data_IF_641216953795
#
_entry.id   IF_641216953795
#
_cell.length_a   1.000
_cell.length_b   1.000
_cell.length_c   1.000
_cell.angle_alpha   90.00
_cell.angle_beta   90.00
_cell.angle_gamma   90.00
#
_symmetry.space_group_name_H-M   'P 1'
#
loop_
_entity.id
_entity.type
_entity.pdbx_description
1 polymer ?
#
# COMPACT_ATOMS: atom_id res chain seq x y z
N UNK A 1 -44.12 -49.89 12.64
CA UNK A 1 -43.65 -50.44 14.57
C UNK A 1 -43.17 -49.53 15.06
N UNK A 2 -44.25 -48.20 15.70
CA UNK A 2 -44.65 -48.36 16.81
C UNK A 2 -44.34 -47.29 17.64
N UNK A 3 -44.22 -45.70 17.39
CA UNK A 3 -45.69 -45.24 18.47
C UNK A 3 -44.38 -44.59 19.11
N UNK A 4 -44.46 -43.01 19.78
CA UNK A 4 -45.55 -42.80 20.24
C UNK A 4 -45.20 -42.03 21.54
N UNK A 5 -45.62 -40.62 21.82
CA UNK A 5 -45.97 -40.00 22.98
C UNK A 5 -44.80 -39.51 24.01
N UNK A 6 -44.91 -38.42 24.66
CA UNK A 6 -46.23 -37.49 24.53
C UNK A 6 -45.40 -36.40 25.90
N UNK A 7 -45.80 -35.31 25.45
CA UNK A 7 -46.23 -33.97 26.37
C UNK A 7 -45.90 -33.68 27.57
N UNK A 8 -45.47 -32.51 28.17
CA UNK A 8 -46.21 -31.74 29.17
C UNK A 8 -45.32 -30.55 29.18
N UNK A 9 -45.99 -29.41 28.75
CA UNK A 9 -46.40 -28.30 29.51
C UNK A 9 -46.18 -28.26 31.12
N UNK A 10 -45.90 -26.85 31.23
CA UNK A 10 -46.03 -26.13 32.45
C UNK A 10 -44.96 -24.49 32.10
N UNK A 11 -45.95 -23.68 31.98
CA UNK A 11 -46.55 -22.39 33.00
C UNK A 11 -46.02 -21.54 33.36
N UNK A 12 -45.82 -20.36 32.48
CA UNK A 12 -45.92 -19.09 33.58
C UNK A 12 -45.74 -18.58 34.57
N UNK A 13 -44.79 -18.06 34.59
CA UNK A 13 -44.80 -17.16 36.22
C UNK A 13 -44.34 -15.63 35.57
N UNK A 14 -45.21 -14.77 35.68
CA UNK A 14 -45.12 -13.17 35.35
C UNK A 14 -44.90 -12.72 36.91
N UNK A 15 -43.96 -11.66 37.42
CA UNK A 15 -44.21 -10.93 38.62
C UNK A 15 -43.06 -9.61 37.93
N UNK A 16 -43.65 -8.46 37.66
CA UNK A 16 -44.13 -7.39 38.56
C UNK A 16 -42.62 -6.68 39.42
N UNK A 17 -42.68 -5.50 38.60
CA UNK A 17 -41.84 -4.34 39.17
C UNK A 17 -42.47 -4.16 40.11
N UNK A 18 -41.81 -3.05 41.04
CA UNK A 18 -42.60 -1.59 41.61
C UNK A 18 -41.52 -0.62 40.89
N UNK A 19 -42.33 0.60 40.95
CA UNK A 19 -42.15 2.14 40.44
C UNK A 19 -41.74 2.73 41.57
N UNK A 20 -40.77 3.85 41.45
CA UNK A 20 -40.70 5.57 42.21
C UNK A 20 -40.69 5.34 43.86
N UNK A 21 -39.79 6.02 44.09
CA UNK A 21 -40.17 7.21 44.58
C UNK A 21 -39.11 8.59 44.30
N UNK A 22 -39.82 9.96 43.95
CA UNK A 22 -39.61 11.08 44.08
C UNK A 22 -39.56 11.83 45.35
N UNK A 23 -38.10 12.91 45.75
CA UNK A 23 -38.91 14.22 45.87
C UNK A 23 -37.57 14.18 47.47
N UNK A 24 -37.86 15.96 47.23
CA UNK A 24 -37.57 16.85 46.58
C UNK A 24 -36.56 18.18 47.28
N UNK A 25 -36.61 19.08 46.20
CA UNK A 25 -35.66 20.30 46.58
C UNK A 25 -35.55 20.79 47.80
N UNK A 26 -34.53 21.49 48.42
CA UNK A 26 -34.64 22.49 49.32
C UNK A 26 -34.20 23.94 48.79
N UNK A 27 -34.75 24.54 47.98
CA UNK A 27 -34.73 25.98 48.58
C UNK A 27 -33.79 26.52 49.69
N UNK A 28 -33.17 27.24 49.70
CA UNK A 28 -33.15 28.60 51.05
C UNK A 28 -31.98 29.60 50.21
N UNK A 29 -33.25 30.55 50.20
CA UNK A 29 -33.13 31.77 50.30
C UNK A 29 -32.43 32.86 51.37
N UNK A 30 -31.29 33.38 50.86
CA UNK A 30 -31.03 34.02 51.94
C UNK A 30 -30.91 36.04 51.71
N UNK A 31 -31.97 36.37 51.75
CA UNK A 31 -31.86 38.16 52.56
C UNK A 31 -30.74 38.46 52.28
N UNK A 32 -30.32 39.47 51.35
CA UNK A 32 -29.71 41.46 50.97
C UNK A 32 -29.71 41.56 52.47
N UNK A 33 -28.66 42.38 52.97
CA UNK A 33 -28.62 43.82 53.25
C UNK A 33 -27.50 44.25 53.27
N UNK A 34 -27.95 45.91 52.89
CA UNK A 34 -26.94 46.77 52.59
C UNK A 34 -26.32 47.71 54.01
N UNK A 35 -25.26 48.43 53.33
CA UNK A 35 -24.76 49.35 54.48
C UNK A 35 -23.38 49.62 54.22
N UNK A 36 -22.62 51.12 53.32
CA UNK A 36 -21.74 51.68 52.90
C UNK A 36 -20.49 51.75 53.87
N UNK A 37 -19.55 52.46 53.47
CA UNK A 37 -19.30 53.30 52.42
C UNK A 37 -18.25 52.86 51.70
N UNK A 38 -17.87 54.27 50.47
CA UNK A 38 -17.19 54.61 50.09
C UNK A 38 -15.74 54.64 50.23
N UNK A 39 -14.69 54.31 50.27
CA UNK A 39 -13.34 54.91 49.98
C UNK A 39 -12.19 54.85 48.84
N UNK A 40 -12.40 56.20 48.68
CA UNK A 40 -11.71 56.45 47.34
C UNK A 40 -9.93 56.34 47.55
N UNK A 41 -9.11 55.00 46.65
CA UNK A 41 -7.65 55.37 46.84
C UNK A 41 -7.47 55.51 45.01
N UNK A 42 -6.05 55.77 44.80
CA UNK A 42 -5.99 56.04 43.39
C UNK A 42 -5.58 54.87 42.21
N UNK A 43 -5.50 54.64 41.20
CA UNK A 43 -5.26 54.05 40.19
C UNK A 43 -3.92 53.94 40.51
N UNK A 44 -3.34 52.82 40.83
CA UNK A 44 -1.64 52.32 40.12
C UNK A 44 -2.05 51.44 38.71
N UNK A 45 -1.78 52.48 37.88
CA UNK A 45 -1.04 52.29 36.72
C UNK A 45 0.04 51.02 36.49
N UNK A 46 -0.48 49.66 36.83
CA UNK A 46 0.49 48.48 36.46
C UNK A 46 0.64 48.00 35.57
N UNK A 47 1.51 48.61 34.71
CA UNK A 47 2.16 48.52 33.11
C UNK A 47 2.15 46.57 33.30
N UNK A 48 1.47 46.20 32.23
CA UNK A 48 1.11 44.69 31.95
C UNK A 48 2.48 44.68 30.82
N UNK A 49 3.47 44.05 31.64
CA UNK A 49 4.56 43.10 31.50
C UNK A 49 4.40 42.23 30.38
N UNK A 50 4.10 42.58 29.50
CA UNK A 50 4.30 41.69 28.44
C UNK A 50 5.78 40.45 28.86
N UNK A 51 5.26 39.52 29.10
CA UNK A 51 6.05 38.15 29.37
C UNK A 51 6.78 38.10 28.61
N UNK A 52 8.29 37.99 28.36
CA UNK A 52 8.97 37.94 27.07
C UNK A 52 8.32 36.70 26.68
N UNK A 53 8.08 36.64 25.29
CA UNK A 53 7.79 35.01 24.26
C UNK A 53 9.05 34.37 24.81
N UNK A 54 9.39 33.10 25.96
CA UNK A 54 10.09 32.40 25.91
C UNK A 54 10.79 31.83 24.48
N UNK A 55 11.88 31.91 24.35
CA UNK A 55 12.36 31.66 22.69
C UNK A 55 12.77 30.26 22.96
N UNK A 56 11.79 29.52 22.79
CA UNK A 56 11.91 28.02 22.62
C UNK A 56 12.70 27.54 21.61
N UNK A 57 13.75 27.05 21.55
CA UNK A 57 14.71 26.88 20.70
C UNK A 57 14.03 25.60 19.80
N UNK A 58 13.37 25.92 18.86
CA UNK A 58 12.97 24.95 17.56
C UNK A 58 14.44 24.38 17.29
N UNK A 59 13.76 22.99 16.90
CA UNK A 59 14.44 21.90 16.04
C UNK A 59 13.92 22.14 14.65
N UNK A 60 14.89 21.52 13.80
CA UNK A 60 14.47 21.03 12.18
C UNK A 60 14.15 20.05 12.15
N UNK A 61 13.04 19.37 11.49
CA UNK A 61 12.89 18.33 10.91
C UNK A 61 11.93 17.95 9.99
N UNK A 62 11.99 16.64 9.85
CA UNK A 62 11.44 16.36 8.67
C UNK A 62 10.96 15.08 8.48
N UNK A 63 9.84 14.31 7.84
CA UNK A 63 8.68 13.18 7.82
C UNK A 63 7.62 13.01 7.11
N UNK A 64 7.25 11.98 6.86
CA UNK A 64 6.43 11.87 6.81
C UNK A 64 4.92 12.26 7.41
N UNK A 65 4.01 12.94 7.04
CA UNK A 65 2.77 12.77 7.49
C UNK A 65 1.57 11.64 7.19
N UNK A 66 1.45 11.45 8.66
CA UNK A 66 0.54 10.41 8.42
C UNK A 66 -0.77 11.02 9.42
N UNK A 67 -2.04 10.48 8.95
CA UNK A 67 -3.35 11.13 9.95
C UNK A 67 -3.91 10.00 9.64
N UNK A 68 -4.35 10.02 11.10
CA UNK A 68 -5.08 8.20 11.84
C UNK A 68 -5.60 8.72 12.72
N UNK A 69 -7.33 8.52 13.22
CA UNK A 69 -7.90 9.00 14.15
C UNK A 69 -8.33 10.55 14.95
N UNK A 70 -8.62 11.24 13.45
CA UNK A 70 -8.67 12.62 13.68
C UNK A 70 -7.12 13.27 14.15
N UNK A 71 -5.80 12.30 14.51
CA UNK A 71 -4.85 13.26 14.99
C UNK A 71 -3.91 12.94 13.72
N UNK A 72 -3.01 13.75 13.41
CA UNK A 72 -2.25 14.09 12.60
C UNK A 72 -0.49 14.39 13.38
N UNK A 73 0.04 12.97 12.84
CA UNK A 73 1.53 12.74 13.05
C UNK A 73 2.77 13.22 12.22
N UNK A 74 3.73 13.98 11.99
CA UNK A 74 4.93 13.57 11.07
C UNK A 74 5.72 12.62 11.63
N UNK A 75 6.42 11.81 11.26
CA UNK A 75 6.74 10.14 11.37
C UNK A 75 8.24 10.58 10.90
N UNK A 76 8.75 10.39 12.08
CA UNK A 76 9.93 11.08 11.95
C UNK A 76 11.25 9.64 11.54
N UNK A 77 10.77 8.97 12.14
CA UNK A 77 11.60 7.33 11.84
C UNK A 77 11.12 6.83 10.23
N UNK A 78 10.40 7.69 9.40
CA UNK A 78 9.98 6.72 8.25
C UNK A 78 8.33 6.49 8.37
N UNK A 79 8.00 5.05 7.67
CA UNK A 79 6.79 4.34 8.03
C UNK A 79 5.86 4.09 9.18
N UNK A 80 6.48 3.88 10.23
CA UNK A 80 6.42 3.01 11.74
C UNK A 80 6.40 4.06 12.59
N UNK A 81 5.48 3.98 13.25
CA UNK A 81 5.17 4.64 15.23
C UNK A 81 6.66 4.79 15.43
N UNK A 82 6.83 5.96 16.33
CA UNK A 82 8.11 5.72 16.60
C UNK A 82 7.83 7.05 18.14
N UNK A 83 8.73 7.23 18.87
CA UNK A 83 9.25 8.10 19.72
C UNK A 83 9.64 9.25 19.33
N UNK A 84 10.18 9.59 18.07
CA UNK A 84 10.80 10.80 16.95
C UNK A 84 9.59 11.31 16.15
N UNK A 85 8.33 10.80 16.26
CA UNK A 85 7.06 11.23 16.04
C UNK A 85 6.98 12.97 16.59
N UNK A 86 6.43 13.67 15.59
CA UNK A 86 6.19 14.98 15.99
C UNK A 86 4.69 14.94 16.14
N UNK A 87 3.87 15.75 16.34
CA UNK A 87 2.79 16.59 16.54
C UNK A 87 2.05 17.82 15.63
N UNK A 88 1.20 17.54 15.37
CA UNK A 88 0.86 18.78 13.87
C UNK A 88 -1.22 18.99 14.40
N UNK A 89 -1.16 20.23 14.52
CA UNK A 89 -2.65 20.51 14.59
C UNK A 89 -3.56 20.13 13.04
N UNK A 90 -4.69 19.87 13.59
CA UNK A 90 -5.86 19.53 12.30
C UNK A 90 -5.99 20.92 11.63
N UNK A 91 -5.53 22.38 12.07
CA UNK A 91 -5.92 23.44 11.63
C UNK A 91 -4.50 23.72 10.53
N UNK A 92 -3.35 23.65 11.27
CA UNK A 92 -2.38 23.48 10.30
C UNK A 92 -2.46 22.60 9.06
N UNK A 93 -2.75 21.50 9.10
CA UNK A 93 -3.17 20.41 8.04
C UNK A 93 -4.44 21.44 6.87
N UNK A 94 -5.18 21.56 7.44
CA UNK A 94 -5.88 22.08 6.32
C UNK A 94 -5.23 23.87 5.77
N UNK A 95 -4.56 24.39 7.20
CA UNK A 95 -3.92 26.13 6.57
C UNK A 95 -3.20 25.89 5.47
N UNK A 96 -2.48 24.62 5.07
CA UNK A 96 -1.24 23.90 4.22
C UNK A 96 -1.76 23.39 3.19
N UNK A 97 -2.82 22.99 3.34
CA UNK A 97 -3.51 22.00 2.67
C UNK A 97 -2.65 20.40 2.00
N UNK A 98 -2.12 20.08 3.45
CA UNK A 98 -1.47 18.92 3.80
C UNK A 98 -2.37 17.45 3.57
N UNK A 99 -2.03 16.56 2.90
CA UNK A 99 -2.09 15.12 2.68
C UNK A 99 -1.72 14.02 3.51
N UNK A 100 -2.12 13.55 3.93
CA UNK A 100 -1.67 11.64 4.24
C UNK A 100 -0.43 11.34 3.30
N UNK A 101 0.75 11.26 3.76
CA UNK A 101 1.44 10.93 3.10
C UNK A 101 2.56 11.95 1.97
N UNK A 102 2.27 13.23 2.45
CA UNK A 102 3.37 14.26 2.26
C UNK A 102 4.24 14.04 2.76
N UNK A 103 5.78 14.54 2.87
CA UNK A 103 6.95 14.86 3.06
C UNK A 103 6.97 15.56 3.77
N UNK A 104 7.09 16.58 5.01
CA UNK A 104 6.72 17.67 5.31
C UNK A 104 8.25 18.09 6.01
N UNK A 105 9.18 19.12 6.06
CA UNK A 105 9.93 19.71 6.51
C UNK A 105 9.58 20.85 7.06
N UNK A 106 10.38 21.52 8.27
CA UNK A 106 10.16 22.24 8.94
C UNK A 106 10.75 22.23 9.87
N UNK A 107 10.26 23.23 11.12
CA UNK A 107 11.14 23.72 12.65
C UNK A 107 9.54 23.00 13.58
N UNK A 108 9.94 22.24 14.70
CA UNK A 108 9.47 21.41 15.70
C UNK A 108 9.92 22.33 16.95
N UNK A 109 9.10 22.43 17.91
CA UNK A 109 9.21 22.70 19.65
C UNK A 109 9.44 21.39 19.70
N UNK A 110 10.50 20.96 20.89
CA UNK A 110 10.59 20.11 21.70
C UNK A 110 9.63 20.15 22.42
N UNK A 111 9.17 18.29 23.30
CA UNK A 111 8.59 18.06 23.69
C UNK A 111 9.07 18.59 25.51
N UNK A 112 8.30 18.79 26.38
CA UNK A 112 8.58 19.77 27.34
C UNK A 112 8.58 18.56 28.83
N UNK A 113 9.33 18.26 29.17
CA UNK A 113 9.45 17.33 30.32
C UNK A 113 8.28 17.81 31.94
N UNK A 114 8.01 16.48 32.09
CA UNK A 114 6.90 17.23 33.16
C UNK A 114 5.63 17.05 32.74
N UNK A 115 4.93 17.55 31.12
CA UNK A 115 3.68 17.78 30.55
C UNK A 115 2.91 16.46 29.88
N UNK A 116 1.92 15.73 31.26
CA UNK A 116 1.68 14.21 30.00
C UNK A 116 0.81 14.63 28.97
N UNK A 117 0.46 15.82 28.65
CA UNK A 117 -0.07 16.29 27.21
C UNK A 117 1.16 16.44 26.12
N UNK A 118 2.32 17.04 26.60
CA UNK A 118 2.89 16.96 25.40
C UNK A 118 3.97 15.85 25.10
N UNK A 119 3.67 14.77 24.80
CA UNK A 119 4.88 13.45 24.74
C UNK A 119 5.29 13.93 23.71
N UNK A 120 4.71 14.59 22.60
CA UNK A 120 5.45 14.54 21.30
C UNK A 120 5.91 15.87 21.04
N UNK A 121 7.13 16.11 20.29
CA UNK A 121 7.64 17.31 19.94
C UNK A 121 6.41 18.43 18.72
N UNK A 122 5.92 19.81 19.03
CA UNK A 122 5.01 19.89 18.04
C UNK A 122 5.47 21.03 16.69
N UNK A 123 4.97 20.52 15.85
CA UNK A 123 5.62 21.17 14.62
C UNK A 123 5.04 22.58 14.63
N UNK A 124 5.98 23.70 14.45
CA UNK A 124 5.26 25.28 14.68
C UNK A 124 5.46 25.84 13.05
N UNK A 125 6.36 25.44 12.25
CA UNK A 125 6.81 25.67 10.95
C UNK A 125 6.55 25.05 10.38
N UNK A 126 6.08 25.43 8.96
CA UNK A 126 6.47 24.11 8.00
C UNK A 126 6.72 24.99 6.57
N UNK A 127 8.11 24.24 6.53
CA UNK A 127 8.99 25.23 5.03
C UNK A 127 8.56 24.53 3.91
N UNK A 128 8.29 23.59 3.78
CA UNK A 128 8.34 22.23 2.82
C UNK A 128 7.51 21.36 2.45
N UNK A 129 6.93 21.47 1.95
CA UNK A 129 5.69 19.78 1.00
C UNK A 129 6.13 19.38 0.01
N UNK A 130 6.83 17.97 0.68
CA UNK A 130 7.40 17.37 -1.04
C UNK A 130 8.46 17.98 -2.10
N UNK A 131 9.27 18.99 -1.56
CA UNK A 131 10.12 19.87 -1.74
C UNK A 131 9.29 21.07 -2.51
N UNK A 132 8.30 20.95 -2.13
CA UNK A 132 7.66 22.26 -3.25
C UNK A 132 7.45 23.43 -1.51
N UNK A 133 7.30 24.76 -2.03
CA UNK A 133 6.92 25.81 -1.68
C UNK A 133 5.18 25.60 -1.07
N UNK A 134 4.95 25.29 0.67
CA UNK A 134 3.61 24.97 0.92
C UNK A 134 2.21 25.54 -0.22
N UNK A 135 2.28 26.69 -0.40
CA UNK A 135 1.05 27.47 -1.39
C UNK A 135 1.33 26.81 -2.72
N UNK A 136 2.24 26.36 -3.37
CA UNK A 136 2.24 25.42 -4.42
C UNK A 136 1.91 23.86 -3.82
N UNK A 137 2.51 23.47 -2.84
CA UNK A 137 2.12 22.00 -2.84
C UNK A 137 0.31 21.77 -2.35
N UNK A 138 0.28 23.21 -2.17
CA UNK A 138 -1.70 22.89 -2.00
C UNK A 138 -2.79 22.62 -3.51
N UNK A 139 -1.79 23.56 -4.12
CA UNK A 139 -2.71 23.50 -5.64
C UNK A 139 -2.59 22.11 -6.69
N UNK A 140 -1.72 21.33 -6.19
CA UNK A 140 -2.10 20.13 -6.76
C UNK A 140 -2.66 19.89 -6.80
N UNK A 141 -3.52 18.40 -7.92
CA UNK A 141 -4.47 17.67 -8.35
C UNK A 141 -5.13 16.91 -7.35
N UNK A 142 -6.00 16.54 -7.23
CA UNK A 142 -5.95 15.24 -5.90
C UNK A 142 -6.02 14.34 -6.80
N UNK A 143 -5.23 13.11 -6.03
CA UNK A 143 -4.96 11.43 -6.72
C UNK A 143 -6.30 11.21 -7.23
N UNK A 144 -7.28 11.25 -6.87
CA UNK A 144 -8.69 10.95 -7.19
C UNK A 144 -9.06 11.46 -8.37
N UNK A 145 -8.94 12.91 -8.54
CA UNK A 145 -9.28 13.69 -9.20
C UNK A 145 -8.53 13.45 -10.76
N UNK A 146 -7.24 12.67 -11.09
CA UNK A 146 -6.78 12.72 -12.19
C UNK A 146 -7.36 11.72 -13.02
N UNK A 147 -7.53 11.77 -14.26
CA UNK A 147 -8.39 11.03 -15.41
C UNK A 147 -7.33 9.58 -15.56
N UNK A 148 -8.10 8.16 -14.69
CA UNK A 148 -7.34 7.09 -15.47
C UNK A 148 -6.81 6.90 -16.45
N UNK A 149 -5.97 6.26 -17.15
CA UNK A 149 -5.68 5.42 -18.61
C UNK A 149 -5.33 4.41 -18.44
N UNK A 150 -5.76 3.70 -19.08
CA UNK A 150 -4.79 1.90 -19.78
C UNK A 150 -3.35 2.35 -19.90
N UNK A 151 -2.74 1.25 -18.95
CA UNK A 151 -1.49 1.57 -19.26
C UNK A 151 -0.90 1.61 -21.11
N UNK A 152 0.10 2.24 -21.41
CA UNK A 152 0.10 2.55 -22.86
C UNK A 152 2.08 2.85 -23.27
N UNK A 153 2.37 3.51 -22.09
CA UNK A 153 3.78 3.00 -21.71
C UNK A 153 5.00 1.90 -21.20
N UNK A 154 5.11 1.23 -21.84
CA UNK A 154 5.82 0.02 -21.83
C UNK A 154 7.25 0.14 -20.55
N UNK A 155 6.77 -0.68 -19.36
CA UNK A 155 8.25 -0.77 -18.68
C UNK A 155 8.68 -1.55 -18.84
N UNK A 156 10.28 -1.72 -19.68
CA UNK A 156 10.84 -2.81 -20.61
C UNK A 156 11.60 -3.16 -19.08
N UNK A 157 11.88 -4.80 -19.13
CA UNK A 157 12.69 -5.26 -17.78
C UNK A 157 13.87 -5.91 -18.55
N UNK A 158 14.16 -6.28 -19.53
CA UNK A 158 14.95 -6.43 -20.25
C UNK A 158 16.51 -5.52 -19.95
N UNK A 159 17.40 -6.07 -19.48
CA UNK A 159 18.55 -5.23 -19.46
C UNK A 159 20.25 -5.55 -19.76
N UNK A 160 20.82 -5.15 -20.20
CA UNK A 160 22.24 -5.39 -20.79
C UNK A 160 22.79 -6.48 -20.20
N UNK A 161 22.55 -6.62 -18.67
CA UNK A 161 23.09 -7.69 -17.78
C UNK A 161 22.17 -8.87 -17.84
N UNK A 162 21.32 -8.80 -18.83
CA UNK A 162 20.42 -10.25 -19.09
C UNK A 162 20.14 -11.01 -18.19
N UNK A 163 19.40 -10.51 -17.33
CA UNK A 163 18.22 -11.48 -16.26
C UNK A 163 17.46 -12.62 -17.24
N UNK A 164 17.11 -13.67 -17.43
CA UNK A 164 17.03 -14.64 -18.25
C UNK A 164 14.87 -14.29 -17.48
N UNK A 165 14.95 -14.20 -16.08
CA UNK A 165 13.81 -13.43 -15.43
C UNK A 165 13.32 -12.46 -16.27
N UNK A 166 13.65 -11.31 -15.75
CA UNK A 166 13.22 -9.98 -16.66
C UNK A 166 12.88 -10.06 -17.85
N UNK A 167 13.79 -11.01 -18.77
CA UNK A 167 13.59 -10.95 -20.58
C UNK A 167 11.96 -11.72 -20.63
N UNK A 168 12.50 -13.42 -19.63
CA UNK A 168 10.96 -14.03 -19.47
C UNK A 168 9.66 -13.40 -19.40
N UNK A 169 9.74 -12.22 -18.15
CA UNK A 169 8.54 -11.30 -18.02
C UNK A 169 8.20 -10.60 -18.75
N UNK A 170 9.28 -9.49 -19.66
CA UNK A 170 9.08 -9.05 -20.90
C UNK A 170 8.66 -9.53 -22.04
N UNK A 171 8.50 -11.23 -22.29
CA UNK A 171 7.81 -11.79 -23.77
C UNK A 171 6.58 -12.07 -22.99
N UNK A 172 6.00 -12.12 -21.99
CA UNK A 172 4.93 -13.12 -21.70
C UNK A 172 3.68 -11.94 -21.18
N UNK A 173 4.06 -11.05 -20.47
CA UNK A 173 3.65 -10.19 -19.15
C UNK A 173 4.30 -9.06 -19.38
N UNK A 174 3.97 -8.49 -20.46
CA UNK A 174 4.68 -6.80 -20.39
C UNK A 174 3.80 -5.93 -19.63
N UNK A 175 4.88 -5.37 -19.00
CA UNK A 175 3.85 -4.40 -17.63
C UNK A 175 4.35 -3.08 -18.44
N UNK A 176 3.31 -1.98 -18.36
CA UNK A 176 3.13 -0.41 -18.19
C UNK A 176 3.29 -0.05 -17.06
N UNK A 177 3.34 1.36 -17.29
CA UNK A 177 2.95 2.49 -16.36
C UNK A 177 1.72 2.34 -16.05
N UNK A 178 1.60 2.11 -14.65
CA UNK A 178 0.17 2.26 -14.10
C UNK A 178 -0.77 0.91 -14.24
N UNK A 179 -0.39 -0.47 -14.29
CA UNK A 179 -0.31 -1.62 -14.63
C UNK A 179 -1.13 -1.81 -12.63
N UNK A 180 -1.53 -2.79 -12.91
CA UNK A 180 -2.24 -3.30 -11.30
C UNK A 180 -1.60 -4.90 -11.80
N UNK A 181 -0.70 -5.57 -11.15
CA UNK A 181 0.26 -6.94 -11.53
C UNK A 181 -0.62 -7.56 -10.20
N UNK A 182 -0.63 -8.64 -10.62
CA UNK A 182 -0.93 -9.67 -9.71
C UNK A 182 0.53 -10.88 -9.66
N UNK A 183 1.45 -11.35 -8.71
CA UNK A 183 2.38 -12.54 -9.03
C UNK A 183 2.02 -13.41 -7.89
N UNK A 184 1.40 -14.55 -9.02
CA UNK A 184 0.57 -15.27 -8.26
C UNK A 184 1.32 -16.34 -8.01
N UNK A 185 1.84 -16.80 -6.46
CA UNK A 185 3.02 -17.49 -6.25
C UNK A 185 2.48 -18.88 -5.09
N UNK A 186 2.46 -19.96 -5.50
CA UNK A 186 2.54 -20.96 -4.49
C UNK A 186 4.09 -20.82 -3.57
N UNK A 187 3.38 -21.24 -2.33
CA UNK A 187 4.99 -21.46 -1.43
C UNK A 187 6.04 -22.21 -1.86
N UNK A 188 7.20 -21.46 -1.63
CA UNK A 188 8.92 -22.11 -2.09
C UNK A 188 9.12 -21.71 -4.11
N UNK A 189 8.09 -21.45 -4.70
CA UNK A 189 7.70 -21.24 -6.35
C UNK A 189 8.91 -19.93 -6.77
N UNK A 190 9.73 -19.57 -6.02
CA UNK A 190 10.47 -18.21 -6.34
C UNK A 190 9.96 -16.78 -6.30
N UNK A 191 9.54 -17.11 -5.68
CA UNK A 191 8.68 -15.10 -5.43
C UNK A 191 9.83 -14.20 -5.04
N UNK A 192 10.52 -14.21 -4.13
CA UNK A 192 11.25 -12.73 -4.23
C UNK A 192 12.34 -13.11 -5.48
N UNK A 193 12.69 -14.10 -5.95
CA UNK A 193 13.90 -13.99 -6.86
C UNK A 193 12.81 -12.85 -8.37
N UNK A 194 12.19 -13.43 -8.07
CA UNK A 194 10.94 -12.26 -9.61
C UNK A 194 10.89 -11.24 -8.83
N UNK A 195 10.83 -10.85 -7.86
CA UNK A 195 10.40 -9.18 -7.23
C UNK A 195 11.76 -8.57 -7.79
N UNK A 196 13.01 -9.45 -6.94
CA UNK A 196 14.25 -8.77 -7.08
C UNK A 196 14.84 -8.22 -8.44
N UNK A 197 14.38 -9.23 -9.43
CA UNK A 197 14.76 -8.86 -10.85
C UNK A 197 13.63 -7.72 -11.48
N UNK A 198 12.66 -7.96 -10.95
CA UNK A 198 11.69 -7.02 -11.58
C UNK A 198 12.50 -5.23 -10.71
N UNK A 199 12.39 -5.39 -9.70
CA UNK A 199 12.99 -4.22 -9.07
C UNK A 199 14.81 -3.99 -9.66
N UNK A 200 15.77 -5.22 -9.76
CA UNK A 200 16.85 -4.11 -10.07
C UNK A 200 16.64 -4.07 -11.79
N UNK A 201 15.30 -4.58 -12.62
CA UNK A 201 15.94 -4.12 -13.92
C UNK A 201 14.51 -2.19 -14.12
N UNK A 202 13.74 -2.24 -13.21
CA UNK A 202 13.79 -1.12 -13.13
C UNK A 202 14.45 -0.10 -12.63
N UNK A 203 14.95 -0.36 -11.65
CA UNK A 203 16.43 0.63 -11.07
C UNK A 203 17.23 0.59 -12.21
N UNK A 204 17.52 0.10 -13.04
CA UNK A 204 18.25 -0.11 -13.84
C UNK A 204 17.87 0.89 -15.15
N UNK A 205 16.68 0.54 -15.49
CA UNK A 205 16.16 1.03 -17.29
C UNK A 205 15.47 2.55 -16.76
N UNK A 206 14.95 3.00 -15.66
CA UNK A 206 14.41 3.80 -15.40
C UNK A 206 14.72 4.33 -13.98
N UNK A 207 15.68 4.66 -14.09
CA UNK A 207 16.55 5.87 -12.50
C UNK A 207 15.59 6.87 -12.65
N UNK A 208 14.71 7.97 -13.17
CA UNK A 208 13.68 8.37 -12.62
C UNK A 208 12.53 7.58 -11.66
N UNK A 209 12.00 7.04 -12.20
CA UNK A 209 11.13 5.90 -11.80
C UNK A 209 11.37 5.96 -10.28
N UNK A 210 10.28 6.74 -9.24
CA UNK A 210 10.38 6.28 -8.04
C UNK A 210 10.20 5.07 -7.57
N UNK A 211 10.79 4.41 -7.25
CA UNK A 211 10.50 2.55 -7.07
C UNK A 211 10.51 2.32 -5.47
N UNK A 212 9.66 1.63 -4.78
CA UNK A 212 9.18 1.35 -3.36
C UNK A 212 8.95 0.26 -3.43
N UNK A 213 9.90 -0.58 -2.75
CA UNK A 213 9.69 -2.25 -2.12
C UNK A 213 8.98 -2.43 -0.86
N UNK A 214 7.30 -2.63 -0.60
CA UNK A 214 6.90 -2.47 0.53
C UNK A 214 6.45 -4.18 1.36
N UNK A 215 7.26 -4.69 2.07
CA UNK A 215 7.46 -6.35 2.94
C UNK A 215 6.51 -6.12 3.95
N UNK A 216 5.57 -6.55 3.70
CA UNK A 216 4.65 -7.03 4.97
C UNK A 216 4.53 -8.51 5.24
N UNK A 217 4.67 -8.66 6.64
CA UNK A 217 5.26 -9.34 7.15
C UNK A 217 5.59 -10.71 6.86
N UNK A 218 6.68 -10.32 6.12
CA UNK A 218 8.01 -10.98 5.47
C UNK A 218 9.32 -11.16 6.70
N UNK A 219 10.00 -11.75 6.76
CA UNK A 219 11.02 -12.04 7.60
C UNK A 219 12.39 -10.79 7.91
N UNK A 220 12.71 -10.61 8.36
CA UNK A 220 13.74 -9.87 9.17
C UNK A 220 14.76 -10.30 7.85
N UNK A 221 14.99 -11.28 7.98
CA UNK A 221 16.69 -11.29 7.09
C UNK A 221 16.55 -11.43 5.53
N UNK A 222 14.81 -11.43 5.03
CA UNK A 222 14.69 -10.84 3.66
C UNK A 222 14.10 -9.51 3.96
N UNK A 223 13.67 -9.14 4.72
CA UNK A 223 13.83 -7.26 4.62
C UNK A 223 15.18 -6.91 4.07
N UNK A 224 16.65 -7.86 5.45
CA UNK A 224 17.73 -7.53 5.12
C UNK A 224 18.52 -7.33 3.47
N UNK A 225 18.03 -8.84 3.52
CA UNK A 225 18.47 -9.04 1.90
C UNK A 225 17.96 -7.79 0.40
N UNK A 226 16.69 -8.19 0.30
CA UNK A 226 15.79 -6.61 -0.37
C UNK A 226 16.48 -5.56 -0.33
N UNK A 227 16.80 -4.85 1.03
CA UNK A 227 17.68 -3.82 1.14
C UNK A 227 18.92 -3.70 0.54
N UNK A 228 19.79 -4.72 0.63
CA UNK A 228 20.98 -4.91 0.16
C UNK A 228 21.08 -4.78 -1.24
N UNK A 229 20.01 -5.81 -2.13
CA UNK A 229 19.73 -6.02 -3.69
C UNK A 229 19.30 -4.91 -4.28
N UNK A 230 18.40 -4.18 -3.71
CA UNK A 230 17.67 -3.35 -4.02
C UNK A 230 18.04 -1.71 -4.64
N UNK A 231 18.18 -1.42 -5.35
CA UNK A 231 18.14 0.22 -5.22
C UNK A 231 16.77 1.32 -5.58
N UNK A 232 16.40 1.31 -4.59
CA UNK A 232 14.95 1.96 -4.19
C UNK A 232 14.48 1.93 -2.45
N UNK A 233 13.20 2.29 -2.56
CA UNK A 233 12.75 2.52 -0.93
C UNK A 233 12.50 1.16 -0.38
N UNK A 234 12.89 0.68 0.67
CA UNK A 234 12.44 -0.30 1.07
C UNK A 234 12.06 -0.17 2.44
N UNK A 235 10.33 -0.51 2.24
CA UNK A 235 9.29 -0.28 3.43
C UNK A 235 8.97 -1.80 4.18
N UNK A 236 9.20 -1.73 5.63
CA UNK A 236 9.03 -3.51 6.01
C UNK A 236 8.04 -2.60 7.13
N UNK A 237 7.11 -4.15 7.51
CA UNK A 237 6.75 -4.59 8.63
C UNK A 237 6.54 -5.68 9.03
N UNK A 238 7.66 -6.32 9.49
CA UNK A 238 7.92 -8.06 9.75
C UNK A 238 7.02 -8.49 10.70
N UNK A 239 6.96 -9.81 10.50
CA UNK A 239 6.00 -11.18 11.12
C UNK A 239 5.50 -10.86 12.21
N UNK A 240 7.16 -10.52 13.06
CA UNK A 240 6.66 -10.00 14.62
C UNK A 240 5.87 -8.78 15.32
N UNK A 241 5.66 -7.69 14.48
CA UNK A 241 4.88 -6.78 14.50
C UNK A 241 3.10 -7.32 14.70
N UNK A 242 2.67 -6.33 15.15
CA UNK A 242 1.34 -6.58 15.57
C UNK A 242 0.31 -5.83 13.83
N UNK A 243 -0.83 -7.10 13.71
CA UNK A 243 -1.29 -6.68 12.67
C UNK A 243 -2.03 -4.98 11.91
N UNK A 244 -1.87 -4.01 13.47
CA UNK A 244 -2.55 -2.45 13.38
C UNK A 244 -1.32 -2.08 12.36
N UNK A 245 0.29 -2.34 12.84
CA UNK A 245 1.60 -1.94 12.05
C UNK A 245 1.52 -2.32 10.67
N UNK A 246 1.40 -3.49 10.65
CA UNK A 246 1.21 -4.34 8.49
C UNK A 246 0.45 -2.97 7.82
N UNK A 247 -0.80 -3.05 8.60
CA UNK A 247 -1.56 -1.82 8.30
C UNK A 247 -1.05 -0.55 8.12
N UNK A 248 -0.85 0.07 9.07
CA UNK A 248 0.01 1.30 9.03
C UNK A 248 0.62 1.79 8.18
N UNK A 249 1.86 0.80 7.97
CA UNK A 249 2.81 1.09 7.29
C UNK A 249 2.27 1.00 5.28
N UNK A 250 1.73 -0.09 5.60
CA UNK A 250 1.14 -0.24 3.87
C UNK A 250 0.42 1.15 3.61
N UNK A 251 -0.22 1.22 4.28
CA UNK A 251 -1.85 2.62 4.24
C UNK A 251 -0.53 3.41 4.05
N UNK A 252 0.04 4.38 4.68
CA UNK A 252 0.77 5.27 4.96
C UNK A 252 2.05 5.21 3.14
N UNK A 253 2.55 4.28 3.08
CA UNK A 253 3.45 3.84 1.50
C UNK A 253 2.25 3.97 0.61
N UNK A 254 1.00 3.38 0.33
CA UNK A 254 0.38 3.94 -0.97
C UNK A 254 -0.17 5.21 -0.76
N UNK A 255 -0.17 5.95 0.27
CA UNK A 255 -0.41 7.55 0.18
C UNK A 255 0.54 7.80 -0.27
N UNK A 256 1.56 7.90 0.18
CA UNK A 256 3.26 8.27 -0.33
C UNK A 256 3.09 8.22 -1.40
N UNK A 257 2.94 6.69 -2.19
CA UNK A 257 3.25 6.72 -4.15
C UNK A 257 2.02 8.09 -4.49
N UNK A 258 1.10 8.15 -3.47
CA UNK A 258 -0.36 9.29 -4.49
C UNK A 258 0.58 10.48 -4.63
N UNK A 259 1.02 10.76 -3.30
CA UNK A 259 1.50 12.08 -3.32
C UNK A 259 2.41 12.36 -4.42
N UNK A 260 3.55 11.43 -4.39
CA UNK A 260 4.44 11.56 -6.14
C UNK A 260 3.81 11.58 -7.07
N UNK A 261 2.77 10.82 -7.27
CA UNK A 261 2.00 10.83 -8.67
C UNK A 261 1.39 12.24 -8.92
N UNK A 262 0.53 12.86 -8.26
CA UNK A 262 0.30 13.97 -7.61
C UNK A 262 1.23 15.31 -8.34
N UNK A 263 2.46 14.74 -8.18
CA UNK A 263 3.75 15.62 -8.83
C UNK A 263 4.25 15.39 -9.71
N UNK A 264 3.36 14.32 -10.53
CA UNK A 264 3.77 14.25 -12.06
C UNK A 264 4.72 13.07 -11.95
N UNK A 265 5.20 12.38 -11.09
CA UNK A 265 6.19 11.80 -10.72
C UNK A 265 5.70 9.92 -11.47
N UNK A 266 6.41 9.28 -12.17
CA UNK A 266 6.00 7.88 -11.90
C UNK A 266 6.61 7.20 -11.07
N UNK A 267 5.76 6.27 -10.36
CA UNK A 267 6.04 5.23 -9.24
C UNK A 267 5.40 3.52 -9.46
N UNK A 268 7.04 3.16 -9.19
CA UNK A 268 6.47 1.56 -9.54
C UNK A 268 6.77 1.47 -7.83
N UNK A 269 5.40 0.44 -7.47
CA UNK A 269 5.21 0.07 -6.15
C UNK A 269 5.35 -1.61 -6.24
N UNK A 270 6.62 -2.80 -5.20
CA UNK A 270 6.17 -4.39 -5.67
C UNK A 270 5.84 -4.11 -3.93
N UNK A 271 4.47 -4.91 -3.81
CA UNK A 271 4.01 -5.19 -2.54
C UNK A 271 4.22 -6.69 -2.43
N UNK A 272 5.34 -7.46 -1.53
CA UNK A 272 5.35 -8.37 -0.94
C UNK A 272 4.78 -8.58 0.75
N UNK A 273 2.93 -8.99 0.74
CA UNK A 273 2.07 -9.85 -0.27
C UNK A 273 0.81 -9.04 0.15
N UNK A 274 0.17 -8.79 -0.54
CA UNK A 274 -1.03 -8.65 -0.63
C UNK A 274 -1.95 -9.42 0.16
N UNK A 275 -1.60 -10.72 0.18
CA UNK A 275 -2.40 -11.60 1.12
C UNK A 275 -1.68 -11.35 2.34
N UNK A 276 -0.69 -11.24 2.92
CA UNK A 276 -0.98 -10.85 4.44
C UNK A 276 -1.00 -9.29 4.75
N UNK A 277 -1.26 -8.45 3.66
CA UNK A 277 -1.41 -7.03 4.11
C UNK A 277 -3.24 -7.61 4.20
N UNK A 278 -4.02 -8.43 3.74
CA UNK A 278 -5.42 -9.01 3.60
C UNK A 278 -5.77 -9.14 5.33
N UNK A 279 -4.85 -10.86 4.96
CA UNK A 279 -4.95 -11.45 6.63
C UNK A 279 -4.80 -10.10 7.77
N UNK A 280 -3.52 -9.56 7.46
CA UNK A 280 -3.69 -8.30 8.50
C UNK A 280 -4.86 -7.42 9.10
N UNK A 281 -5.63 -7.07 7.83
CA UNK A 281 -7.08 -6.15 8.11
C UNK A 281 -8.39 -7.29 8.42
N UNK A 282 -8.46 -8.66 8.08
CA UNK A 282 -9.06 -9.77 8.66
C UNK A 282 -8.62 -9.68 10.29
N UNK A 283 -7.57 -9.80 10.96
CA UNK A 283 -7.35 -9.66 12.09
C UNK A 283 -7.39 -8.54 13.37
N UNK A 284 -7.35 -7.31 12.42
CA UNK A 284 -7.99 -6.08 12.88
C UNK A 284 -9.11 -5.88 12.60
N UNK A 285 -10.18 -6.39 11.87
CA UNK A 285 -11.24 -6.59 11.32
C UNK A 285 -12.49 -6.26 13.07
N UNK A 286 -13.34 -5.22 12.84
CA UNK A 286 -14.38 -5.34 14.19
C UNK A 286 -14.91 -6.73 14.85
N UNK A 287 -15.19 -6.93 15.83
CA UNK A 287 -15.36 -8.37 16.57
C UNK A 287 -17.42 -8.38 15.91
N UNK A 288 -17.67 -7.21 15.19
CA UNK A 288 -19.22 -6.93 15.02
C UNK A 288 -19.36 -7.41 13.20
N UNK A 289 -17.96 -7.51 12.68
CA UNK A 289 -18.23 -7.80 11.44
C UNK A 289 -18.95 -9.31 10.87
N UNK A 290 -19.70 -9.02 9.82
CA UNK A 290 -20.37 -9.92 9.16
C UNK A 290 -19.15 -10.94 8.88
N UNK A 291 -18.90 -11.92 9.09
CA UNK A 291 -18.01 -13.16 8.20
C UNK A 291 -18.38 -13.97 7.49
N UNK A 292 -17.60 -14.50 6.38
CA UNK A 292 -17.98 -14.83 5.00
C UNK A 292 -17.17 -16.42 5.11
N UNK A 293 -17.75 -17.12 4.35
CA UNK A 293 -16.60 -18.82 3.96
C UNK A 293 -15.61 -18.60 4.03
N UNK A 294 -14.60 -19.27 4.80
CA UNK A 294 -13.29 -18.90 4.99
C UNK A 294 -12.54 -18.11 5.69
N UNK A 295 -13.88 -17.80 6.50
CA UNK A 295 -13.66 -16.92 7.83
C UNK A 295 -13.12 -15.44 7.79
N UNK A 296 -13.13 -15.13 6.82
CA UNK A 296 -13.04 -13.41 6.21
C UNK A 296 -14.30 -12.66 6.81
N UNK A 297 -13.98 -11.37 7.55
CA UNK A 297 -14.49 -10.22 7.35
C UNK A 297 -14.81 -9.66 6.36
N UNK A 298 -16.15 -9.16 6.04
CA UNK A 298 -16.81 -8.39 4.89
C UNK A 298 -16.05 -7.12 5.05
N UNK A 299 -15.28 -6.47 6.16
CA UNK A 299 -15.15 -5.23 6.31
C UNK A 299 -13.57 -5.40 5.62
N UNK A 300 -12.87 -6.37 5.90
CA UNK A 300 -11.14 -6.74 5.52
C UNK A 300 -11.24 -6.83 4.12
N UNK A 301 -12.20 -6.97 3.05
CA UNK A 301 -12.13 -7.28 1.46
C UNK A 301 -11.62 -6.20 0.69
N UNK A 302 -12.35 -4.94 1.65
CA UNK A 302 -12.29 -4.00 0.66
C UNK A 302 -11.30 -3.29 0.63
N UNK A 303 -10.12 -2.61 2.08
CA UNK A 303 -9.30 -1.74 1.85
C UNK A 303 -8.47 -2.68 0.86
N UNK A 304 -7.56 -3.86 1.26
CA UNK A 304 -6.59 -4.51 0.48
C UNK A 304 -7.14 -4.37 -1.16
N UNK A 305 -8.19 -4.60 -1.36
CA UNK A 305 -8.46 -4.22 -3.07
C UNK A 305 -8.69 -3.04 -3.37
N UNK A 306 -9.14 -1.86 -2.63
CA UNK A 306 -8.67 -0.49 -3.37
C UNK A 306 -7.00 -0.05 -3.41
N UNK A 307 -6.63 -0.85 -2.11
CA UNK A 307 -4.57 -0.64 -2.11
C UNK A 307 -4.49 -1.31 -3.78
N UNK A 308 -4.69 -2.06 -3.71
CA UNK A 308 -4.51 -2.96 -5.74
C UNK A 308 -4.95 -1.68 -6.38
N UNK A 309 -6.70 -1.56 -6.22
CA UNK A 309 -7.31 -0.50 -7.30
C UNK A 309 -6.50 1.05 -7.56
N UNK A 310 -5.36 1.54 -6.27
CA UNK A 310 -4.88 2.89 -6.70
C UNK A 310 -3.63 2.81 -7.75
N UNK A 311 -3.28 1.56 -8.47
CA UNK A 311 -2.61 1.87 -10.05
C UNK A 311 -3.41 1.78 -10.63
N UNK A 312 -2.95 2.94 -11.68
CA UNK A 312 -3.04 3.56 -12.85
C UNK A 312 -2.25 4.59 -13.79
N UNK A 313 -2.36 4.58 -14.50
CA UNK A 313 -1.92 6.00 -15.86
C UNK A 313 -2.55 6.56 -15.35
N UNK A 314 -1.96 8.14 -15.79
CA UNK A 314 -2.65 9.35 -15.32
C UNK A 314 -2.73 10.13 -16.73
N UNK A 315 -3.78 10.67 -17.16
CA UNK A 315 -3.46 11.65 -18.67
C UNK A 315 -2.89 13.14 -18.13
N UNK A 316 -3.05 13.26 -17.25
CA UNK A 316 -1.85 14.97 -17.36
C UNK A 316 -1.08 14.97 -15.94
N UNK A 317 -0.78 13.69 -15.48
CA UNK A 317 0.35 13.14 -14.10
C UNK A 317 1.48 12.16 -14.24
N UNK A 318 1.77 11.91 -13.66
CA UNK A 318 2.78 10.61 -13.63
C UNK A 318 1.74 9.48 -13.66
N UNK A 319 2.55 8.44 -12.81
CA UNK A 319 1.67 6.94 -12.98
C UNK A 319 1.63 6.16 -11.52
N UNK A 320 1.28 5.47 -11.71
CA UNK A 320 1.55 4.04 -10.05
C UNK A 320 1.46 2.89 -11.11
N UNK A 321 2.17 2.49 -10.63
CA UNK A 321 1.88 1.05 -11.09
C UNK A 321 2.01 0.12 -9.67
N UNK A 322 1.42 -0.74 -9.58
CA UNK A 322 1.49 -1.72 -8.46
C UNK A 322 1.56 -2.74 -9.05
N UNK A 323 2.63 -3.98 -8.05
CA UNK A 323 3.06 -5.14 -8.93
C UNK A 323 2.98 -6.01 -7.40
N UNK A 324 1.64 -6.58 -7.33
CA UNK A 324 1.90 -7.64 -5.34
C UNK A 324 1.70 -8.69 -5.78
N UNK A 325 2.28 -9.56 -4.85
CA UNK A 325 2.38 -10.88 -4.91
C UNK A 325 1.28 -11.15 -4.03
N UNK A 326 0.66 -12.36 -4.50
CA UNK A 326 -0.67 -13.07 -4.02
C UNK A 326 -0.25 -14.51 -3.76
N UNK A 327 -0.49 -14.92 -2.41
CA UNK A 327 -0.41 -16.34 -2.20
C UNK A 327 -1.38 -17.11 -2.44
N UNK A 328 -0.96 -18.19 -3.22
CA UNK A 328 -2.16 -19.36 -3.80
C UNK A 328 -1.74 -20.78 -2.95
N UNK A 329 -2.50 -21.75 -3.12
CA UNK A 329 -2.11 -23.05 -2.36
C UNK A 329 -1.59 -23.29 -1.27
N UNK A 330 -2.06 -22.27 -0.37
CA UNK A 330 -1.81 -22.15 0.73
C UNK A 330 -2.12 -23.32 2.04
N UNK A 331 -3.42 -23.64 1.51
CA UNK A 331 -4.24 -24.62 1.98
C UNK A 331 -5.53 -23.88 2.84
N UNK A 332 -5.16 -22.40 2.73
CA UNK A 332 -5.43 -21.87 3.66
C UNK A 332 -7.18 -21.14 2.76
N UNK A 333 -8.35 -21.64 3.16
CA UNK A 333 -9.85 -20.73 2.23
C UNK A 333 -9.91 -19.27 2.19
N UNK A 334 -9.21 -19.02 3.73
CA UNK A 334 -8.80 -17.58 3.65
C UNK A 334 -8.17 -16.53 2.43
N UNK A 335 -7.28 -17.49 2.00
CA UNK A 335 -6.25 -16.72 1.40
C UNK A 335 -7.10 -16.78 -0.46
N UNK A 336 -7.73 -17.92 -0.79
CA UNK A 336 -8.07 -18.21 -1.76
C UNK A 336 -9.58 -16.86 -1.52
N UNK A 337 -10.28 -16.61 -0.62
CA UNK A 337 -11.42 -15.40 -0.75
C UNK A 337 -10.97 -14.44 -1.26
N UNK A 338 -9.30 -13.65 -0.49
CA UNK A 338 -9.18 -12.49 -0.69
C UNK A 338 -8.44 -12.90 -2.52
N UNK A 339 -7.99 -13.77 -3.15
CA UNK A 339 -7.29 -13.83 -4.27
C UNK A 339 -8.22 -13.91 -5.18
N UNK A 340 -9.53 -14.57 -4.91
CA UNK A 340 -10.50 -14.11 -6.22
C UNK A 340 -11.36 -12.46 -6.13
N UNK A 341 -11.21 -11.76 -4.94
CA UNK A 341 -11.14 -10.75 -4.98
C UNK A 341 -10.11 -9.75 -5.80
N UNK A 342 -9.19 -10.28 -5.68
CA UNK A 342 -7.57 -9.36 -6.18
C UNK A 342 -7.72 -9.72 -7.31
N UNK A 343 -8.26 -10.80 -8.27
CA UNK A 343 -8.35 -11.15 -9.16
C UNK A 343 -9.08 -10.38 -10.41
N UNK A 344 -10.31 -9.73 -9.21
CA UNK A 344 -11.56 -8.78 -10.45
C UNK A 344 -10.56 -7.41 -10.76
N UNK A 345 -9.93 -7.25 -9.98
CA UNK A 345 -9.11 -5.80 -9.94
C UNK A 345 -7.41 -5.49 -10.75
N UNK A 346 -7.11 -6.70 -10.46
CA UNK A 346 -6.03 -7.11 -11.69
C UNK A 346 -5.74 -6.57 -13.13
N UNK A 347 -5.12 -6.60 -13.79
CA UNK A 347 -4.90 -6.19 -15.40
C UNK A 347 -3.74 -6.96 -15.66
N UNK A 348 -3.00 -7.74 -14.80
CA UNK A 348 -2.22 -8.65 -15.25
C UNK A 348 -2.11 -9.35 -14.53
N UNK A 349 -1.93 -10.75 -14.83
CA UNK A 349 -1.29 -11.93 -13.97
C UNK A 349 0.02 -12.93 -14.34
N UNK A 350 1.02 -12.38 -13.48
CA UNK A 350 2.02 -13.56 -13.86
C UNK A 350 2.24 -14.55 -13.22
N UNK A 351 1.89 -16.10 -13.01
CA UNK A 351 1.81 -17.18 -12.40
C UNK A 351 3.20 -17.65 -12.59
N UNK A 352 3.16 -18.31 -10.91
CA UNK A 352 4.33 -19.15 -10.74
C UNK A 352 3.98 -20.64 -10.38
N UNK A 353 4.67 -21.72 -10.25
CA UNK A 353 4.33 -22.91 -10.54
C UNK A 353 4.90 -23.71 -9.58
N UNK A 354 5.05 -24.55 -8.37
CA UNK A 354 5.47 -25.07 -7.50
C UNK A 354 5.75 -26.71 -7.92
N UNK A 355 5.97 -27.36 -8.64
CA UNK A 355 6.24 -28.27 -9.66
C UNK A 355 7.34 -28.41 -10.48
N UNK A 356 7.37 -26.93 -11.42
CA UNK A 356 8.78 -26.35 -11.97
C UNK A 356 9.94 -25.97 -10.95
N UNK A 357 9.42 -25.88 -9.65
CA UNK A 357 10.61 -24.81 -8.30
C UNK A 357 11.06 -26.48 -8.14
N UNK A 358 10.15 -27.29 -7.46
CA UNK A 358 10.46 -28.99 -7.34
C UNK A 358 11.25 -29.44 -8.22
N UNK A 359 11.59 -29.15 -9.77
CA UNK A 359 12.32 -29.73 -9.94
C UNK A 359 13.90 -28.68 -10.78
N UNK A 360 13.71 -27.97 -9.81
CA UNK A 360 14.90 -26.74 -10.04
C UNK A 360 15.26 -25.84 -11.48
N UNK A 361 13.65 -25.88 -11.78
CA UNK A 361 13.33 -24.82 -13.26
C UNK A 361 13.08 -23.35 -12.41
N UNK A 362 14.06 -22.62 -12.54
CA UNK A 362 13.92 -21.27 -12.31
C UNK A 362 14.19 -20.30 -13.46
N UNK A 363 13.26 -19.13 -13.74
CA UNK A 363 12.23 -19.12 -12.97
C UNK A 363 11.12 -19.79 -13.29
N UNK A 364 10.11 -19.74 -12.17
CA UNK A 364 9.49 -21.27 -12.26
C UNK A 364 8.15 -20.52 -12.81
N UNK A 365 7.93 -19.98 -13.83
CA UNK A 365 6.85 -18.75 -14.76
C UNK A 365 6.15 -20.16 -14.86
N UNK A 366 4.62 -19.46 -14.95
CA UNK A 366 3.86 -20.53 -15.74
C UNK A 366 3.80 -19.59 -17.21
N UNK A 367 4.09 -20.05 -18.23
CA UNK A 367 4.13 -19.34 -19.14
C UNK A 367 2.70 -19.37 -20.32
N UNK A 368 2.35 -20.49 -19.56
CA UNK A 368 0.96 -20.64 -20.39
C UNK A 368 -0.48 -19.86 -19.76
N UNK A 369 -0.17 -19.86 -18.55
CA UNK A 369 -1.55 -19.29 -17.70
C UNK A 369 -0.87 -17.37 -17.33
N UNK A 370 0.27 -16.68 -17.97
CA UNK A 370 0.43 -15.48 -17.29
C UNK A 370 -0.10 -14.71 -18.76
N UNK A 371 -0.63 -13.52 -18.09
CA UNK A 371 -0.84 -12.54 -18.96
C UNK A 371 -0.99 -11.09 -19.00
N UNK A 372 -0.96 -10.14 -19.96
CA UNK A 372 -1.15 -8.92 -19.39
C UNK A 372 -2.52 -8.47 -20.32
N UNK A 373 -3.11 -7.97 -19.42
CA UNK A 373 -4.89 -7.05 -20.24
C UNK A 373 -4.30 -6.00 -21.18
N UNK A 374 -5.05 -5.79 -22.44
CA UNK A 374 -4.22 -4.75 -23.39
C UNK A 374 -3.07 -4.76 -23.63
N UNK A 375 -2.61 -5.93 -24.15
CA UNK A 375 -1.00 -5.66 -24.12
C UNK A 375 -0.59 -5.32 -25.28
N UNK A 376 -2.09 -5.44 -26.07
CA UNK A 376 -1.98 -4.66 -27.31
C UNK A 376 -1.97 -3.12 -27.25
N UNK A 377 -1.45 -2.22 -26.43
CA UNK A 377 -1.31 -0.88 -25.99
C UNK A 377 -0.05 -1.00 -25.99
N UNK A 378 1.02 -1.78 -25.42
CA UNK A 378 2.34 -1.82 -24.35
C UNK A 378 3.07 -2.40 -25.83
N UNK A 379 2.50 -3.57 -26.80
CA UNK A 379 3.38 -3.56 -27.96
C UNK A 379 3.73 -3.29 -29.69
N UNK A 380 4.39 -2.46 -30.23
CA UNK A 380 4.19 -2.50 -31.23
C UNK A 380 3.66 -3.77 -32.28
N UNK A 381 3.31 -3.58 -33.48
CA UNK A 381 2.29 -4.25 -34.21
C UNK A 381 3.20 -5.64 -34.20
N UNK A 382 4.33 -5.25 -34.82
CA UNK A 382 5.39 -6.54 -35.16
C UNK A 382 5.75 -7.33 -33.95
N UNK A 383 5.98 -6.71 -32.47
CA UNK A 383 6.00 -6.88 -31.48
C UNK A 383 5.17 -8.21 -31.14
N UNK A 384 3.86 -7.70 -31.47
CA UNK A 384 2.44 -8.32 -30.76
C UNK A 384 2.11 -9.42 -31.76
N UNK A 385 2.40 -9.26 -33.20
CA UNK A 385 2.58 -10.56 -33.82
C UNK A 385 3.71 -11.73 -33.69
N UNK A 386 4.26 -11.19 -33.31
CA UNK A 386 5.47 -11.85 -33.34
C UNK A 386 5.30 -13.08 -31.79
N UNK A 387 5.04 -11.83 -30.73
CA UNK A 387 4.39 -12.51 -29.23
C UNK A 387 3.00 -13.65 -29.54
N UNK A 388 2.25 -12.97 -30.41
CA UNK A 388 1.34 -14.17 -30.70
C UNK A 388 1.70 -15.45 -31.30
N UNK A 389 2.80 -15.63 -32.34
CA UNK A 389 3.27 -16.71 -32.82
C UNK A 389 4.51 -17.48 -31.82
N UNK A 390 5.16 -16.83 -30.90
CA UNK A 390 5.56 -17.77 -29.68
C UNK A 390 4.85 -17.86 -28.72
N UNK A 391 3.53 -17.38 -28.62
CA UNK A 391 2.57 -17.77 -27.74
C UNK A 391 1.88 -19.32 -28.18
N UNK A 392 1.28 -19.72 -29.62
CA UNK A 392 0.78 -20.30 -30.32
C UNK A 392 2.02 -21.28 -30.04
N UNK A 393 3.74 -21.86 -30.75
CA UNK A 393 4.51 -22.35 -30.09
C UNK A 393 4.57 -22.84 -28.64
N UNK A 394 4.54 -22.32 -27.58
CA UNK A 394 4.31 -22.52 -26.14
C UNK A 394 3.70 -23.04 -26.20
N UNK A 395 1.71 -23.49 -26.68
CA UNK A 395 0.82 -23.88 -26.38
C UNK A 395 0.93 -25.56 -26.29
N UNK A 396 1.71 -25.81 -27.41
CA UNK A 396 1.66 -26.89 -28.54
C UNK A 396 2.85 -27.83 -26.81
N UNK A 397 3.63 -26.80 -26.28
CA UNK A 397 4.71 -27.88 -25.52
C UNK A 397 3.78 -27.91 -23.61
N UNK A 398 4.27 -28.72 -23.30
CA UNK A 398 4.47 -28.73 -21.60
C UNK A 398 4.88 -27.53 -21.15
N UNK A 399 3.99 -27.51 -19.77
CA UNK A 399 4.38 -25.88 -19.21
C UNK A 399 6.10 -26.06 -18.95
N UNK A 400 6.56 -27.21 -18.47
CA UNK A 400 7.92 -27.82 -18.19
C UNK A 400 9.16 -27.26 -19.50
N UNK A 401 9.03 -27.29 -20.47
CA UNK A 401 9.39 -27.36 -22.02
C UNK A 401 9.21 -26.08 -22.49
N UNK A 402 7.92 -24.79 -22.40
CA UNK A 402 7.77 -24.27 -22.95
C UNK A 402 8.63 -23.07 -21.47
N UNK A 403 9.26 -23.08 -20.45
CA UNK A 403 10.29 -22.42 -19.87
C UNK A 403 11.56 -22.94 -20.12
N UNK A 404 11.84 -24.09 -20.49
CA UNK A 404 12.91 -24.57 -20.87
C UNK A 404 13.71 -23.93 -22.30
N UNK A 405 12.44 -24.07 -23.03
CA UNK A 405 12.85 -22.92 -24.54
C UNK A 405 12.60 -21.61 -24.29
N UNK A 406 12.03 -20.87 -23.56
CA UNK A 406 12.64 -19.57 -22.87
C UNK A 406 13.86 -19.29 -22.77
N UNK A 407 14.17 -19.83 -21.72
CA UNK A 407 15.51 -19.85 -21.02
C UNK A 407 16.54 -20.05 -21.99
N UNK A 408 16.95 -21.31 -22.61
CA UNK A 408 17.66 -22.10 -23.88
C UNK A 408 17.51 -20.71 -25.14
N UNK A 409 16.62 -19.89 -25.44
CA UNK A 409 16.92 -18.97 -26.32
C UNK A 409 17.19 -17.31 -25.80
N UNK A 410 16.72 -17.16 -24.37
CA UNK A 410 17.34 -16.28 -23.65
C UNK A 410 19.25 -15.93 -23.55
N UNK A 411 19.67 -17.18 -23.32
CA UNK A 411 20.74 -17.30 -23.60
C UNK A 411 21.42 -17.36 -25.26
N UNK A 412 20.53 -17.98 -25.92
CA UNK A 412 21.31 -18.24 -26.97
C UNK A 412 21.34 -17.29 -28.30
N UNK A 413 20.46 -15.71 -27.43
CA UNK A 413 20.18 -14.31 -27.86
C UNK A 413 20.49 -13.34 -27.35
N UNK A 414 21.38 -12.21 -28.00
CA UNK A 414 21.62 -11.26 -26.96
C UNK A 414 20.18 -10.20 -26.59
N UNK A 415 19.23 -10.05 -27.21
CA UNK A 415 17.76 -9.42 -26.91
C UNK A 415 16.71 -10.15 -27.23
N UNK A 416 15.45 -9.87 -26.51
CA UNK A 416 14.27 -10.13 -26.72
C UNK A 416 13.95 -9.59 -28.30
N UNK A 417 13.80 -8.78 -29.00
CA UNK A 417 14.06 -8.49 -30.39
C UNK A 417 14.48 -9.30 -31.13
N UNK A 418 15.58 -10.07 -30.77
CA UNK A 418 16.30 -10.81 -31.91
C UNK A 418 15.42 -12.59 -31.82
N UNK A 419 15.58 -12.52 -30.48
CA UNK A 419 14.63 -13.58 -30.21
C UNK A 419 13.57 -14.10 -30.80
N UNK A 420 12.52 -12.94 -30.51
CA UNK A 420 11.69 -12.07 -31.64
C UNK A 420 11.54 -12.87 -33.32
N UNK A 421 12.73 -12.18 -33.52
CA UNK A 421 13.07 -12.24 -35.10
C UNK A 421 12.89 -13.64 -35.64
N UNK A 422 13.70 -14.41 -34.69
CA UNK A 422 14.14 -15.74 -34.81
C UNK A 422 12.85 -16.58 -35.22
N UNK A 423 12.04 -16.50 -34.18
CA UNK A 423 10.87 -16.77 -34.14
C UNK A 423 9.69 -16.61 -35.05
N UNK A 424 9.68 -15.88 -35.76
CA UNK A 424 8.98 -15.38 -37.19
C UNK A 424 9.55 -15.97 -38.37
N UNK A 425 10.92 -16.05 -38.65
CA UNK A 425 11.80 -16.76 -39.15
C UNK A 425 11.43 -18.23 -39.41
N UNK A 426 11.58 -19.06 -38.17
CA UNK A 426 11.44 -20.23 -38.30
C UNK A 426 9.72 -20.94 -38.72
N UNK A 427 8.76 -19.91 -38.31
CA UNK A 427 7.21 -20.29 -38.30
C UNK A 427 6.52 -19.41 -39.60
N UNK A 428 7.41 -18.81 -40.64
CA UNK A 428 7.24 -18.53 -41.99
C UNK A 428 7.15 -19.78 -43.04
N UNK A 429 5.99 -20.15 -43.84
CA UNK A 429 6.67 -21.51 -44.85
C UNK A 429 7.62 -21.08 -45.89
N UNK A 430 8.66 -21.68 -45.92
CA UNK A 430 9.03 -21.77 -46.85
C UNK A 430 8.40 -21.42 -48.25
N UNK A 431 8.46 -20.33 -48.60
CA UNK A 431 7.64 -19.77 -50.01
C UNK A 431 8.58 -20.67 -51.18
N UNK A 432 7.47 -21.77 -51.33
CA UNK A 432 7.75 -22.33 -52.61
C UNK A 432 7.85 -21.77 -53.92
#
# INVERSE_FOLDING_TARGET
MTTVTDNRQGTLARDTLPAADARPAQNSRRTRNPGQPRDTRPANAHAAGASPAQDTATIPVSGLLDITDGKAFIRGGGYQRGPSDMSLSLTQVRQYGLRRGDQVTGAARPAQPGKPRERHATLTQVDLVNGLDPQQAAQRPHFAELTPLHPQQRLRLETPAGSPTARIIDLITPIGKGQRGLIVAPPKAGKTMVLQAVAAAVAANYPDVHLMVILIGERPEEVTEMRRSVRGEVISATFDQAAEEHIAVAELAIERAKRLVELGRDVVVLLDSITRLGRAYNLAAPASSRILAGGVAVSALYPPRKFLGAGRNTEDGGSLTLLCTALVDTGSRMDEVFFEEFKGTGNMELRLRRDLAGKRVFPAIDVLSSSTRREDLLLAPDDSAATGTLRRVLTELGPQQAVELLLDKSRDTTSNAEFLRQIQRSTQPLAS
#
